data_IF_527828620173
#
_entry.id   IF_527828620173
#
_cell.length_a   1.000
_cell.length_b   1.000
_cell.length_c   1.000
_cell.angle_alpha   90.00
_cell.angle_beta   90.00
_cell.angle_gamma   90.00
#
_symmetry.space_group_name_H-M   'P 1'
#
loop_
_entity.id
_entity.type
_entity.pdbx_description
1 polymer ?
#
# COMPACT_ATOMS: atom_id res chain seq x y z
N UNK A 1 5.24 -18.61 -33.68
CA UNK A 1 4.10 -17.29 -33.41
C UNK A 1 3.91 -18.29 -32.25
N UNK A 2 4.22 -17.35 -30.96
CA UNK A 2 3.89 -17.70 -29.36
C UNK A 2 2.29 -17.80 -29.85
N UNK A 3 1.77 -18.68 -29.25
CA UNK A 3 0.25 -19.27 -29.20
C UNK A 3 -0.43 -17.97 -27.37
N UNK A 4 0.69 -18.89 -26.63
CA UNK A 4 0.49 -17.38 -25.34
C UNK A 4 0.23 -16.01 -25.22
N UNK A 5 1.23 -15.18 -25.97
CA UNK A 5 1.30 -14.25 -26.48
C UNK A 5 0.12 -13.58 -27.62
N UNK A 6 -0.06 -14.55 -28.23
CA UNK A 6 -1.59 -14.41 -28.86
C UNK A 6 -3.24 -14.44 -27.98
N UNK A 7 -2.67 -15.65 -27.39
CA UNK A 7 -4.30 -15.73 -26.25
C UNK A 7 -4.21 -14.64 -25.56
N UNK A 8 -3.52 -14.07 -24.71
CA UNK A 8 -2.94 -13.24 -23.98
C UNK A 8 -3.31 -11.64 -24.62
N UNK A 9 -3.42 -11.54 -25.70
CA UNK A 9 -3.57 -10.56 -26.59
C UNK A 9 -4.83 -10.24 -27.02
N UNK A 10 -5.43 -11.34 -27.30
CA UNK A 10 -7.00 -11.60 -27.42
C UNK A 10 -7.92 -11.15 -25.97
N UNK A 11 -7.10 -11.95 -25.13
CA UNK A 11 -8.34 -11.48 -24.00
C UNK A 11 -8.06 -10.45 -23.63
N UNK A 12 -7.23 -9.03 -23.71
CA UNK A 12 -7.05 -7.97 -23.62
C UNK A 12 -8.06 -7.38 -24.33
N UNK A 13 -8.26 -7.74 -25.78
CA UNK A 13 -9.41 -6.75 -26.58
C UNK A 13 -11.12 -7.35 -25.52
N UNK A 14 -11.59 -8.44 -25.57
CA UNK A 14 -12.54 -9.06 -25.01
C UNK A 14 -12.30 -8.58 -23.87
N UNK A 15 -11.95 -8.14 -23.03
CA UNK A 15 -11.95 -7.69 -21.58
C UNK A 15 -11.89 -5.93 -21.41
N UNK A 16 -11.65 -5.22 -22.90
CA UNK A 16 -11.71 -4.00 -22.64
C UNK A 16 -12.99 -2.90 -22.18
N UNK A 17 -13.98 -3.96 -22.75
CA UNK A 17 -15.53 -2.87 -22.38
C UNK A 17 -15.68 -3.41 -20.74
N UNK A 18 -14.99 -4.48 -19.85
CA UNK A 18 -14.73 -4.36 -18.64
C UNK A 18 -14.07 -3.23 -17.94
N UNK A 19 -12.61 -3.28 -18.37
CA UNK A 19 -12.00 -1.84 -18.07
C UNK A 19 -12.79 -0.81 -18.40
N UNK A 20 -13.85 -0.17 -19.24
CA UNK A 20 -14.48 1.07 -19.12
C UNK A 20 -15.04 0.61 -18.06
N UNK A 21 -16.18 -0.16 -17.75
CA UNK A 21 -16.72 -0.20 -16.58
C UNK A 21 -16.01 0.12 -15.35
N UNK A 22 -15.06 -0.79 -15.29
CA UNK A 22 -14.41 -0.71 -13.77
C UNK A 22 -14.10 0.57 -13.55
N UNK A 23 -13.47 1.42 -14.41
CA UNK A 23 -13.13 3.16 -14.17
C UNK A 23 -14.60 3.53 -13.71
N UNK A 24 -15.76 3.41 -14.62
CA UNK A 24 -16.81 4.24 -14.37
C UNK A 24 -17.60 3.86 -13.12
N UNK A 25 -17.58 2.80 -12.80
CA UNK A 25 -18.03 2.52 -11.27
C UNK A 25 -17.24 2.95 -10.33
N UNK A 26 -15.66 3.15 -10.34
CA UNK A 26 -14.78 3.90 -9.07
C UNK A 26 -14.65 5.33 -9.52
N UNK A 27 -14.74 5.84 -10.48
CA UNK A 27 -15.49 7.39 -11.01
C UNK A 27 -17.01 7.57 -10.07
N UNK A 28 -17.88 7.08 -9.96
CA UNK A 28 -19.03 6.89 -9.68
C UNK A 28 -18.80 7.14 -8.12
N UNK A 29 -18.60 6.12 -7.64
CA UNK A 29 -17.87 5.80 -6.09
C UNK A 29 -17.38 7.58 -5.45
N UNK A 30 -16.51 7.79 -6.00
CA UNK A 30 -15.25 8.82 -5.68
C UNK A 30 -16.88 9.76 -5.83
N UNK A 31 -17.41 9.98 -6.29
CA UNK A 31 -18.43 11.28 -6.76
C UNK A 31 -19.50 11.26 -5.76
N UNK A 32 -19.55 10.07 -5.19
CA UNK A 32 -20.54 9.78 -4.63
C UNK A 32 -20.31 10.34 -2.95
N UNK A 33 -19.20 10.36 -2.55
CA UNK A 33 -18.24 10.77 -1.31
C UNK A 33 -18.29 12.53 -1.71
N UNK A 34 -17.44 12.67 -2.35
CA UNK A 34 -17.16 14.36 -2.88
C UNK A 34 -18.37 15.13 -2.56
N UNK A 35 -19.75 14.77 -3.22
CA UNK A 35 -20.66 15.29 -3.39
C UNK A 35 -21.47 15.01 -1.87
N UNK A 36 -20.78 14.37 -0.79
CA UNK A 36 -21.42 13.85 0.78
C UNK A 36 -22.50 13.75 0.34
N UNK A 37 -23.11 12.74 -0.48
CA UNK A 37 -24.06 11.41 -0.68
C UNK A 37 -23.93 10.47 0.29
N UNK A 38 -22.29 10.12 0.16
CA UNK A 38 -21.85 9.04 1.18
C UNK A 38 -20.91 9.66 2.17
N UNK A 39 -21.18 9.11 3.67
CA UNK A 39 -20.30 9.81 4.36
C UNK A 39 -18.92 8.97 4.82
N UNK A 40 -17.74 9.89 4.87
CA UNK A 40 -16.45 9.28 5.69
C UNK A 40 -16.41 8.96 7.15
N UNK A 41 -16.02 7.88 7.16
CA UNK A 41 -15.83 7.36 8.70
C UNK A 41 -14.38 8.04 8.89
N UNK A 42 -13.98 8.53 10.29
CA UNK A 42 -13.02 9.10 10.93
C UNK A 42 -12.15 7.77 12.29
N UNK A 43 -11.20 7.48 12.02
CA UNK A 43 -10.92 6.80 13.07
C UNK A 43 -10.28 8.01 14.45
N UNK A 44 -9.96 7.45 15.70
CA UNK A 44 -9.47 8.33 16.52
C UNK A 44 -7.87 8.35 16.76
N UNK A 45 -7.59 7.15 16.22
CA UNK A 45 -5.85 7.21 15.81
C UNK A 45 -5.96 7.19 14.30
N UNK A 46 -4.48 8.00 14.13
CA UNK A 46 -3.89 8.04 12.69
C UNK A 46 -4.29 6.96 11.60
N UNK A 47 -4.52 7.25 10.46
CA UNK A 47 -4.79 5.95 9.35
C UNK A 47 -3.81 6.43 8.40
N UNK A 48 -2.81 5.34 7.46
CA UNK A 48 -2.12 5.35 7.08
C UNK A 48 -2.96 4.50 5.80
N UNK A 49 -2.92 4.72 4.56
CA UNK A 49 -3.69 3.77 3.83
C UNK A 49 -2.48 3.63 2.43
N UNK A 50 -2.16 2.16 2.49
CA UNK A 50 -0.85 1.42 1.67
C UNK A 50 -1.46 1.22 -0.12
N UNK A 51 -1.39 2.11 -1.01
CA UNK A 51 -1.63 1.58 -2.01
C UNK A 51 -1.54 1.08 -2.95
N UNK A 52 -1.54 -0.18 -3.25
CA UNK A 52 -0.51 -0.64 -4.66
C UNK A 52 -1.59 -1.24 -5.62
N UNK A 53 -0.97 -1.50 -6.63
CA UNK A 53 -1.73 -2.70 -7.94
C UNK A 53 -1.40 -3.64 -7.51
N UNK A 54 -0.46 -4.61 -6.82
CA UNK A 54 -0.32 -5.91 -6.42
C UNK A 54 -0.16 -5.88 -4.95
N UNK A 55 -1.23 -6.59 -4.36
CA UNK A 55 -1.09 -7.09 -2.79
C UNK A 55 0.07 -7.29 -1.82
N UNK A 56 0.86 -8.09 -2.63
CA UNK A 56 2.19 -8.31 -2.23
C UNK A 56 3.22 -7.47 -1.93
N UNK A 57 3.01 -6.13 -2.83
CA UNK A 57 3.77 -5.19 -2.79
C UNK A 57 4.05 -3.81 -1.70
N UNK A 58 2.71 -4.44 -1.16
CA UNK A 58 2.28 -3.67 0.25
C UNK A 58 3.21 -4.32 1.63
N UNK A 59 3.57 -5.32 1.39
CA UNK A 59 4.29 -6.20 2.46
C UNK A 59 5.32 -5.54 3.05
N UNK A 60 6.37 -5.52 2.05
CA UNK A 60 7.42 -4.71 2.52
C UNK A 60 7.53 -3.37 3.35
N UNK A 61 6.46 -2.78 2.47
CA UNK A 61 6.42 -1.07 3.35
C UNK A 61 5.78 -1.44 4.37
N UNK A 62 4.69 -2.27 4.77
CA UNK A 62 4.03 -2.42 6.20
C UNK A 62 4.83 -2.41 7.22
N UNK A 63 5.58 -3.77 6.84
CA UNK A 63 7.18 -4.19 7.76
C UNK A 63 8.12 -3.18 8.24
N UNK A 64 8.17 -2.12 7.13
CA UNK A 64 9.25 -1.22 7.54
C UNK A 64 8.55 0.07 8.36
N UNK A 65 7.29 0.06 8.23
CA UNK A 65 6.36 1.44 9.13
C UNK A 65 6.37 0.94 10.00
N UNK A 66 6.51 -0.31 10.90
CA UNK A 66 6.07 -0.48 11.64
C UNK A 66 7.39 -0.84 12.61
N UNK A 67 8.34 -1.19 11.86
CA UNK A 67 9.79 -1.12 12.36
C UNK A 67 10.24 0.29 13.05
N UNK A 68 9.86 1.32 11.60
CA UNK A 68 10.47 2.60 11.54
C UNK A 68 9.64 3.18 12.78
N UNK A 69 8.25 3.25 13.28
CA UNK A 69 7.62 3.31 14.64
C UNK A 69 8.27 3.11 15.41
N UNK A 70 8.26 2.17 15.91
CA UNK A 70 9.20 1.36 16.77
C UNK A 70 9.94 1.96 17.69
N UNK A 71 11.14 2.29 16.18
CA UNK A 71 12.35 2.90 16.57
C UNK A 71 12.42 4.25 16.85
N UNK A 72 11.12 5.25 16.63
CA UNK A 72 10.86 6.35 17.04
C UNK A 72 10.12 6.19 18.31
N UNK A 73 10.16 5.57 19.39
CA UNK A 73 9.14 4.93 20.52
C UNK A 73 7.95 5.18 20.63
N UNK A 74 7.62 4.34 19.38
CA UNK A 74 5.63 4.57 19.53
C UNK A 74 5.44 3.12 19.27
N UNK A 75 4.66 2.50 19.69
CA UNK A 75 3.89 1.11 20.15
C UNK A 75 4.15 0.51 19.38
N UNK A 76 3.61 0.91 18.00
CA UNK A 76 3.68 0.19 16.84
C UNK A 76 2.45 0.59 15.59
N UNK A 77 2.02 -0.03 14.78
CA UNK A 77 1.16 -0.13 13.76
C UNK A 77 0.37 -1.63 13.75
N UNK A 78 -1.38 -1.19 13.88
CA UNK A 78 -1.91 -2.34 13.49
C UNK A 78 -2.35 -2.18 12.35
N UNK A 79 -2.38 -3.57 11.41
CA UNK A 79 -2.59 -3.60 10.00
C UNK A 79 -4.36 -4.03 10.16
N UNK A 80 -4.71 -3.75 9.35
CA UNK A 80 -6.20 -3.64 9.10
C UNK A 80 -6.23 -4.51 7.40
N UNK A 81 -6.26 -5.92 7.66
CA UNK A 81 -6.32 -6.45 6.25
C UNK A 81 -7.27 -7.98 6.29
N UNK A 82 -8.63 -7.78 5.66
CA UNK A 82 -9.61 -8.71 5.59
C UNK A 82 -9.53 -9.85 4.81
N UNK A 83 -9.00 -9.94 3.65
CA UNK A 83 -8.14 -10.40 2.38
C UNK A 83 -7.42 -11.39 2.92
N UNK A 84 -6.42 -10.70 3.16
CA UNK A 84 -5.01 -11.96 4.35
C UNK A 84 -4.99 -12.52 5.20
N UNK A 85 -6.28 -11.78 5.94
CA UNK A 85 -7.00 -12.90 7.22
C UNK A 85 -7.86 -13.94 6.64
N UNK A 86 -8.41 -14.26 5.51
CA UNK A 86 -9.12 -15.00 5.02
C UNK A 86 -8.31 -15.73 4.13
N UNK A 87 -7.35 -15.75 3.30
CA UNK A 87 -6.89 -16.64 2.68
C UNK A 87 -5.41 -17.40 3.26
N UNK A 88 -5.02 -16.76 4.43
CA UNK A 88 -3.93 -17.30 4.94
C UNK A 88 -4.13 -18.21 6.66
N UNK A 89 -5.44 -18.58 6.42
CA UNK A 89 -5.65 -19.55 7.45
C UNK A 89 -4.73 -19.16 8.78
N UNK A 90 -5.19 -17.93 8.99
CA UNK A 90 -4.89 -17.21 9.75
C UNK A 90 -5.84 -17.60 11.17
N UNK A 91 -5.66 -17.97 12.10
CA UNK A 91 -6.95 -18.90 12.76
C UNK A 91 -8.41 -17.93 13.37
N UNK A 92 -9.26 -18.54 12.45
CA UNK A 92 -10.57 -17.86 12.89
C UNK A 92 -11.45 -18.98 13.83
N UNK A 93 -11.10 -18.22 15.30
CA UNK A 93 -11.38 -18.92 16.16
C UNK A 93 -12.78 -18.07 16.54
N UNK A 94 -13.93 -18.30 16.36
CA UNK A 94 -15.43 -17.78 16.58
C UNK A 94 -15.27 -17.32 17.78
N UNK A 95 -15.06 -15.97 18.82
CA UNK A 95 -15.46 -15.44 20.09
C UNK A 95 -16.49 -14.65 19.24
N UNK A 96 -17.86 -14.85 20.46
CA UNK A 96 -19.21 -14.12 20.30
C UNK A 96 -19.15 -12.82 19.83
N UNK A 97 -17.99 -11.96 19.72
CA UNK A 97 -18.17 -10.73 19.40
C UNK A 97 -16.50 -10.20 19.21
N UNK A 98 -16.10 -9.60 17.90
CA UNK A 98 -14.99 -9.52 16.60
C UNK A 98 -14.03 -10.76 16.68
N UNK A 99 -14.06 -10.79 15.05
CA UNK A 99 -13.24 -11.80 14.57
C UNK A 99 -11.45 -11.38 14.69
N UNK A 100 -11.20 -12.52 15.53
CA UNK A 100 -9.31 -12.07 16.23
C UNK A 100 -8.82 -13.22 15.40
N UNK A 101 -7.37 -12.52 15.16
CA UNK A 101 -6.66 -13.58 14.51
C UNK A 101 -5.40 -13.90 15.43
N UNK A 102 -5.41 -14.83 16.47
CA UNK A 102 -4.20 -15.27 16.94
C UNK A 102 -3.41 -16.79 15.88
N UNK A 103 -2.50 -16.24 15.42
CA UNK A 103 -1.21 -17.08 15.37
C UNK A 103 -1.39 -17.99 13.33
N UNK A 104 -0.28 -18.02 12.54
CA UNK A 104 -0.52 -18.58 11.36
C UNK A 104 0.03 -19.84 11.45
N UNK A 105 -1.43 -20.79 11.41
CA UNK A 105 -1.33 -22.12 11.63
C UNK A 105 -0.33 -23.04 10.43
N UNK A 106 -0.35 -22.69 9.57
CA UNK A 106 0.47 -23.05 8.41
C UNK A 106 1.23 -22.50 7.53
N UNK A 107 2.79 -22.02 7.24
CA UNK A 107 2.75 -21.10 6.19
C UNK A 107 2.95 -21.90 4.72
N UNK A 108 2.34 -21.41 4.01
CA UNK A 108 2.74 -22.11 2.46
C UNK A 108 3.47 -20.93 1.79
N UNK A 109 4.02 -20.36 2.41
CA UNK A 109 5.00 -18.63 1.93
C UNK A 109 5.54 -18.33 3.12
N UNK A 110 6.99 -18.63 3.54
CA UNK A 110 7.68 -18.99 5.05
C UNK A 110 7.88 -17.28 5.21
N UNK A 111 7.98 -16.07 4.05
CA UNK A 111 8.68 -14.82 4.13
C UNK A 111 7.25 -13.93 4.46
N UNK A 112 5.99 -14.23 3.92
CA UNK A 112 4.87 -13.61 4.23
C UNK A 112 4.39 -14.18 5.47
N UNK A 113 4.60 -15.35 5.82
CA UNK A 113 4.62 -16.00 7.27
C UNK A 113 4.81 -14.65 8.22
N UNK A 114 5.86 -14.71 7.88
CA UNK A 114 7.44 -13.56 9.12
C UNK A 114 6.27 -11.89 9.84
N UNK A 115 6.29 -11.86 9.01
CA UNK A 115 5.73 -10.54 8.84
C UNK A 115 4.28 -10.11 9.39
N UNK A 116 3.05 -11.27 9.08
CA UNK A 116 1.89 -11.83 9.89
C UNK A 116 1.80 -12.09 11.20
N UNK A 117 3.21 -12.56 11.75
CA UNK A 117 3.18 -13.69 12.95
C UNK A 117 3.57 -12.84 13.70
N UNK A 118 4.26 -11.78 13.67
CA UNK A 118 4.95 -10.49 14.52
C UNK A 118 4.05 -9.62 15.33
N UNK A 119 3.16 -9.30 14.69
CA UNK A 119 2.48 -8.19 13.83
C UNK A 119 0.93 -7.64 14.17
N UNK A 120 0.14 -7.42 14.89
CA UNK A 120 -1.30 -7.52 15.19
C UNK A 120 -2.15 -7.69 13.77
N UNK A 121 -3.34 -8.20 13.08
CA UNK A 121 -4.12 -7.84 12.23
C UNK A 121 -4.97 -7.86 12.62
N UNK A 122 -5.85 -6.96 11.81
CA UNK A 122 -7.52 -7.08 12.24
C UNK A 122 -8.34 -6.83 10.85
N UNK A 123 -9.27 -7.76 11.39
CA UNK A 123 -9.82 -7.53 9.59
C UNK A 123 -11.12 -6.78 9.48
N UNK A 124 -11.52 -5.98 10.68
CA UNK A 124 -12.38 -4.75 10.70
C UNK A 124 -11.98 -3.82 11.51
N UNK A 125 -12.17 -2.42 11.26
CA UNK A 125 -11.51 -1.56 12.26
C UNK A 125 -12.32 -1.16 12.93
N UNK A 126 -13.80 -1.43 13.09
CA UNK A 126 -14.55 -1.49 14.35
C UNK A 126 -13.86 -2.13 15.92
N UNK A 127 -12.86 -2.81 15.44
CA UNK A 127 -12.48 -3.81 16.67
C UNK A 127 -10.90 -3.16 17.31
N UNK A 128 -10.85 -1.40 17.01
CA UNK A 128 -9.75 -0.62 18.03
C UNK A 128 -9.93 -0.49 19.07
N UNK A 129 -11.28 -0.63 19.35
CA UNK A 129 -11.37 -0.20 21.22
C UNK A 129 -10.37 -1.71 22.04
N UNK A 130 -10.22 -2.69 21.06
CA UNK A 130 -9.71 -3.42 22.03
C UNK A 130 -7.81 -3.45 21.51
N UNK A 131 -7.34 -2.71 21.45
CA UNK A 131 -5.80 -1.77 20.89
C UNK A 131 -5.68 -0.57 21.05
N UNK A 132 -5.96 -0.33 22.74
CA UNK A 132 -5.73 0.82 22.78
C UNK A 132 -3.82 1.64 22.91
N UNK A 133 -3.20 0.44 22.82
CA UNK A 133 -1.90 0.87 22.96
C UNK A 133 -1.40 1.34 21.71
N UNK A 134 -2.00 0.72 20.33
CA UNK A 134 -1.30 1.22 19.54
C UNK A 134 -1.72 2.39 18.98
N UNK A 135 -0.58 3.47 18.11
CA UNK A 135 -0.17 4.44 17.55
C UNK A 135 -1.12 4.71 16.48
N UNK A 136 -1.33 3.97 15.30
CA UNK A 136 -1.52 4.07 14.33
C UNK A 136 -2.34 2.79 13.78
N UNK A 137 -3.27 3.11 12.21
CA UNK A 137 -3.45 1.90 11.43
C UNK A 137 -3.05 1.91 10.40
N UNK A 138 -2.56 1.22 9.77
CA UNK A 138 -2.03 0.60 8.16
C UNK A 138 -3.06 -0.51 7.48
N UNK A 139 -3.55 -0.03 6.56
CA UNK A 139 -4.56 -0.40 5.58
C UNK A 139 -4.21 -0.42 4.37
N UNK A 140 -3.76 -1.73 3.89
CA UNK A 140 -3.85 -2.06 2.14
C UNK A 140 -4.80 -2.11 1.43
N UNK A 141 -4.38 -1.43 0.50
CA UNK A 141 -5.20 -1.30 -0.56
C UNK A 141 -5.20 -1.34 -1.94
N UNK A 142 -6.33 -1.06 -2.66
CA UNK A 142 -6.22 -1.28 -3.85
C UNK A 142 -7.01 0.06 -5.19
N UNK A 143 -7.67 0.63 -3.87
CA UNK A 143 -8.05 1.94 -4.05
C UNK A 143 -8.36 2.44 -2.97
N UNK A 144 -8.13 4.43 -2.90
CA UNK A 144 -8.37 5.28 -2.14
C UNK A 144 -9.73 5.00 -1.64
N UNK A 145 -10.34 4.18 -1.50
CA UNK A 145 -12.01 4.42 -0.48
C UNK A 145 -12.25 5.37 0.20
N UNK A 146 -12.91 6.86 -0.20
CA UNK A 146 -13.38 7.37 0.89
C UNK A 146 -14.14 7.43 1.89
N UNK A 147 -14.42 6.08 1.99
CA UNK A 147 -15.01 5.77 3.19
C UNK A 147 -14.58 5.50 4.69
N UNK A 148 -13.12 5.53 4.32
CA UNK A 148 -12.20 6.17 5.76
C UNK A 148 -11.22 7.01 5.30
N UNK A 149 -11.68 8.38 6.29
CA UNK A 149 -10.24 8.82 5.69
C UNK A 149 -9.15 9.27 6.74
N UNK A 150 -8.07 9.21 5.54
CA UNK A 150 -6.98 8.48 5.58
C UNK A 150 -5.96 10.15 6.02
N UNK A 151 -5.46 9.77 7.31
CA UNK A 151 -4.26 11.07 7.56
C UNK A 151 -2.68 10.40 6.52
N UNK A 152 -2.59 9.95 6.30
CA UNK A 152 -1.54 9.73 5.46
C UNK A 152 -1.84 8.97 4.19
N UNK A 153 -1.23 8.81 3.01
CA UNK A 153 -1.87 7.64 1.79
C UNK A 153 -0.36 7.72 1.18
N UNK A 154 0.00 6.59 0.87
CA UNK A 154 1.25 5.62 0.83
C UNK A 154 0.74 5.09 -0.76
N UNK A 155 1.24 5.45 -1.76
CA UNK A 155 1.70 4.68 -3.20
C UNK A 155 2.69 3.70 -3.11
N UNK A 156 2.80 2.35 -2.58
CA UNK A 156 3.68 2.03 -2.69
C UNK A 156 4.08 1.42 -4.91
N UNK A 157 5.06 1.19 -5.08
CA UNK A 157 5.08 0.29 -6.55
C UNK A 157 6.60 0.21 -6.85
N UNK A 158 6.67 -0.92 -7.44
CA UNK A 158 8.06 -1.37 -8.20
C UNK A 158 7.97 -0.33 -9.39
N UNK A 159 9.85 -0.08 -9.54
CA UNK A 159 10.22 0.35 -10.57
C UNK A 159 9.83 0.05 -11.72
N UNK A 160 10.32 -1.58 -11.77
CA UNK A 160 10.07 -1.93 -12.99
C UNK A 160 8.68 -1.97 -13.63
N UNK A 161 7.54 -1.70 -12.52
CA UNK A 161 5.78 -2.08 -13.43
C UNK A 161 5.47 -0.71 -12.75
N UNK A 162 5.88 0.63 -13.13
CA UNK A 162 5.24 1.75 -12.53
C UNK A 162 3.84 1.59 -12.38
N UNK A 163 3.09 2.56 -11.21
CA UNK A 163 1.64 1.77 -11.42
C UNK A 163 0.79 2.88 -12.75
N UNK A 164 0.94 3.68 -13.00
CA UNK A 164 0.71 4.47 -14.27
C UNK A 164 0.75 3.71 -15.48
N UNK A 165 1.35 3.00 -16.14
CA UNK A 165 1.73 2.07 -16.72
C UNK A 165 1.02 0.73 -16.90
N UNK A 166 0.25 0.53 -15.65
CA UNK A 166 -0.88 -0.12 -15.56
C UNK A 166 -2.28 0.00 -16.37
N UNK A 167 -2.49 -1.16 -16.85
CA UNK A 167 -4.26 -1.06 -17.65
C UNK A 167 -5.40 -1.59 -16.28
N UNK A 168 -6.26 -0.96 -16.20
CA UNK A 168 -7.51 -0.98 -15.33
C UNK A 168 -7.53 -2.44 -15.55
N UNK A 169 -8.25 -2.82 -13.78
CA UNK A 169 -8.89 -4.89 -13.44
C UNK A 169 -9.96 -4.21 -15.10
N UNK A 170 -10.44 -5.30 -15.81
CA UNK A 170 -9.60 -7.09 -15.41
C UNK A 170 -8.33 -7.41 -16.25
N UNK A 171 -8.14 -6.18 -16.52
CA UNK A 171 -6.67 -6.52 -17.79
C UNK A 171 -5.49 -5.59 -17.09
N UNK A 172 -4.85 -5.08 -16.12
CA UNK A 172 -4.09 -5.08 -15.41
C UNK A 172 -4.67 -5.27 -13.62
N UNK A 173 -3.60 -4.43 -12.54
CA UNK A 173 -3.99 -4.60 -11.37
C UNK A 173 -4.42 -2.74 -10.72
N UNK A 174 -4.49 -2.23 -12.12
CA UNK A 174 -5.03 -0.67 -11.33
C UNK A 174 -6.36 -0.74 -11.18
N UNK A 175 -6.76 -0.17 -10.35
CA UNK A 175 -8.36 -0.14 -9.31
C UNK A 175 -8.77 1.39 -9.22
N UNK A 176 -7.67 2.30 -8.90
CA UNK A 176 -7.45 3.73 -8.93
C UNK A 176 -7.31 4.41 -10.18
N UNK A 177 -7.85 5.79 -10.40
CA UNK A 177 -7.65 6.79 -11.82
C UNK A 177 -6.32 7.57 -11.42
N UNK A 178 -5.42 7.32 -12.15
CA UNK A 178 -4.58 8.43 -12.19
C UNK A 178 -4.85 9.98 -12.07
N UNK A 179 -5.80 10.09 -11.90
CA UNK A 179 -6.12 11.53 -11.30
C UNK A 179 -6.50 11.78 -9.77
N UNK A 180 -6.44 10.16 -9.16
CA UNK A 180 -6.68 10.33 -7.55
C UNK A 180 -5.38 10.00 -7.23
N UNK A 181 -4.22 9.61 -7.61
CA UNK A 181 -3.09 9.71 -7.14
C UNK A 181 -2.69 11.27 -6.56
N UNK A 182 -3.70 12.02 -7.08
CA UNK A 182 -3.32 13.65 -6.56
C UNK A 182 -3.42 14.03 -5.31
N UNK A 183 -4.04 12.70 -4.48
CA UNK A 183 -4.19 12.72 -2.89
C UNK A 183 -3.38 11.70 -2.21
N UNK A 184 -2.21 10.85 -2.84
CA UNK A 184 -0.88 10.34 -2.27
C UNK A 184 0.18 11.31 -1.75
N UNK A 185 0.31 11.06 -0.73
CA UNK A 185 1.08 12.38 0.31
C UNK A 185 2.91 11.59 0.05
N UNK A 186 2.78 10.16 -0.16
CA UNK A 186 4.15 9.51 -0.05
C UNK A 186 4.01 8.49 -1.26
N UNK A 187 5.33 8.26 -2.21
CA UNK A 187 5.54 7.95 -2.93
C UNK A 187 6.87 6.84 -2.60
N UNK A 188 6.37 5.42 -2.26
CA UNK A 188 7.68 4.47 -2.21
C UNK A 188 8.14 3.94 -3.43
N UNK A 189 9.23 3.86 -4.10
CA UNK A 189 9.97 2.98 -4.86
C UNK A 189 10.08 1.90 -4.40
N UNK A 190 9.85 0.31 -4.32
CA UNK A 190 10.73 -0.98 -4.12
C UNK A 190 11.45 -1.12 -5.40
N UNK A 191 12.80 -1.49 -5.54
CA UNK A 191 13.81 -2.30 -6.11
C UNK A 191 14.72 -3.20 -5.62
N UNK A 192 15.07 -4.48 -6.74
CA UNK A 192 16.08 -5.32 -5.77
C UNK A 192 16.82 -5.10 -6.96
N UNK A 193 18.01 -5.27 -6.86
CA UNK A 193 19.38 -5.17 -7.50
C UNK A 193 19.65 -4.09 -7.96
N UNK A 194 19.59 -3.69 -9.37
CA UNK A 194 20.27 -2.25 -9.69
C UNK A 194 19.51 -1.44 -9.32
N UNK A 195 20.59 -0.29 -8.86
CA UNK A 195 20.18 0.95 -8.88
C UNK A 195 19.27 1.36 -10.02
N UNK A 196 18.12 1.89 -9.77
CA UNK A 196 17.45 2.93 -10.44
C UNK A 196 17.69 4.93 -10.84
N UNK A 197 17.19 4.95 -11.84
CA UNK A 197 17.50 6.29 -11.97
C UNK A 197 16.57 6.88 -11.20
N UNK A 198 16.83 7.65 -10.10
CA UNK A 198 16.34 8.07 -8.93
C UNK A 198 15.26 9.06 -9.84
N UNK A 199 15.97 10.17 -10.16
CA UNK A 199 15.75 11.32 -10.72
C UNK A 199 14.66 11.46 -11.81
N UNK A 200 14.74 10.40 -13.00
CA UNK A 200 13.62 10.28 -13.65
C UNK A 200 12.82 9.54 -13.29
N UNK A 201 12.69 8.87 -11.97
CA UNK A 201 11.25 7.98 -11.36
C UNK A 201 10.76 9.11 -10.45
N UNK A 202 11.48 10.13 -9.95
CA UNK A 202 10.78 11.39 -9.46
C UNK A 202 10.00 12.31 -10.14
N UNK A 203 10.53 12.71 -11.65
CA UNK A 203 10.00 13.50 -12.24
C UNK A 203 9.03 12.72 -13.06
N UNK A 204 8.94 11.57 -12.77
CA UNK A 204 7.55 10.81 -13.85
C UNK A 204 6.28 10.97 -12.25
N UNK A 205 6.92 10.66 -11.45
CA UNK A 205 5.89 10.94 -10.42
C UNK A 205 4.97 11.95 -10.29
N UNK A 206 6.36 13.22 -10.68
CA UNK A 206 5.05 14.47 -10.02
C UNK A 206 4.71 15.04 -11.23
N UNK A 207 4.17 14.05 -12.53
CA UNK A 207 3.18 14.31 -13.52
C UNK A 207 1.59 13.56 -12.98
N UNK A 208 1.71 12.80 -12.15
CA UNK A 208 0.65 12.44 -11.78
C UNK A 208 0.15 12.26 -10.37
N UNK A 209 0.96 13.13 -9.14
CA UNK A 209 0.92 13.03 -7.58
C UNK A 209 0.73 14.68 -7.86
N UNK A 210 0.47 15.56 -6.32
CA UNK A 210 0.62 16.84 -6.53
C UNK A 210 2.28 16.64 -5.88
N UNK A 211 3.09 18.22 -6.11
CA UNK A 211 4.40 18.82 -6.28
C UNK A 211 5.00 18.54 -5.00
N UNK A 212 4.27 18.49 -3.91
CA UNK A 212 4.55 18.49 -2.62
C UNK A 212 4.89 17.10 -1.96
N UNK A 213 4.42 15.85 -2.98
CA UNK A 213 4.38 14.72 -2.82
C UNK A 213 6.21 14.06 -2.18
N UNK A 214 5.85 12.96 -1.48
CA UNK A 214 7.23 12.67 -0.77
C UNK A 214 7.59 11.81 -1.70
N UNK A 215 8.87 11.37 -1.87
CA UNK A 215 9.38 10.37 -2.84
C UNK A 215 10.31 10.09 -2.32
N UNK A 216 10.19 8.80 -1.98
CA UNK A 216 11.53 8.10 -1.89
C UNK A 216 11.87 6.26 -2.38
N UNK A 217 13.02 5.97 -1.86
CA UNK A 217 12.99 4.58 -2.95
C UNK A 217 13.35 3.79 -1.81
N UNK A 218 12.75 2.12 -1.44
CA UNK A 218 13.41 1.12 -1.15
C UNK A 218 14.31 0.15 -1.63
N UNK A 219 15.60 0.25 -1.17
CA UNK A 219 16.23 -1.42 -1.78
C UNK A 219 15.82 -2.26 -0.47
N UNK A 220 15.28 -3.53 -1.81
CA UNK A 220 15.29 -4.66 -0.89
C UNK A 220 16.21 -5.35 -1.09
N UNK A 221 16.04 -6.79 0.07
CA UNK A 221 17.61 -7.64 -0.27
C UNK A 221 16.88 -8.67 -1.19
N UNK A 222 17.78 -8.54 -2.08
CA UNK A 222 17.86 -9.58 -3.03
C UNK A 222 17.76 -11.33 -2.71
N UNK A 223 18.03 -11.54 -1.11
CA UNK A 223 17.77 -13.10 -0.61
C UNK A 223 16.58 -12.98 0.33
N UNK A 224 15.98 -11.54 0.74
CA UNK A 224 14.38 -11.27 1.11
C UNK A 224 13.24 -9.87 0.47
N UNK A 225 13.21 -10.31 -0.56
CA UNK A 225 12.20 -8.86 -1.21
C UNK A 225 10.74 -8.28 0.13
N UNK A 226 11.12 -8.89 1.16
CA UNK A 226 10.52 -8.21 2.17
C UNK A 226 11.08 -7.60 2.94
N UNK A 227 12.18 -7.17 2.94
CA UNK A 227 13.22 -6.59 4.27
C UNK A 227 14.10 -4.99 3.46
N UNK A 228 13.68 -4.83 4.01
CA UNK A 228 14.29 -3.03 3.67
C UNK A 228 15.83 -2.82 4.00
N UNK A 229 16.65 -3.07 2.99
CA UNK A 229 18.16 -2.76 3.47
C UNK A 229 18.41 -1.57 3.31
N UNK A 230 18.22 -0.52 2.51
CA UNK A 230 18.43 1.09 2.29
C UNK A 230 17.24 1.72 2.05
N UNK A 231 16.95 2.77 2.54
CA UNK A 231 15.96 4.18 1.67
C UNK A 231 16.92 4.91 1.23
N UNK A 232 16.62 5.36 0.08
CA UNK A 232 17.38 6.36 -0.57
C UNK A 232 16.60 7.75 -0.39
N UNK A 233 16.75 8.80 -0.44
CA UNK A 233 16.00 10.00 0.13
C UNK A 233 16.55 11.39 -0.28
N UNK A 234 15.67 12.52 -0.73
CA UNK A 234 16.26 13.66 -1.22
C UNK A 234 15.64 14.36 -0.73
N UNK A 235 16.17 15.35 0.01
CA UNK A 235 14.91 16.79 1.09
C UNK A 235 14.55 18.09 -0.24
N UNK A 236 15.51 18.06 -1.05
CA UNK A 236 14.98 18.95 -2.24
C UNK A 236 15.08 18.45 -3.44
N UNK A 237 14.83 17.19 -4.09
CA UNK A 237 15.04 16.05 -4.81
C UNK A 237 15.82 16.55 -6.16
N UNK A 238 17.21 16.76 -5.45
CA UNK A 238 18.18 17.29 -6.54
C UNK A 238 19.56 15.94 -6.46
N UNK A 239 19.46 15.22 -5.64
CA UNK A 239 20.36 14.55 -5.19
C UNK A 239 19.70 13.86 -4.41
N UNK A 240 19.27 12.33 -4.47
CA UNK A 240 19.24 10.78 -3.93
C UNK A 240 20.24 10.62 -3.09
N UNK A 241 20.26 10.24 -2.15
CA UNK A 241 21.85 9.63 -0.90
C UNK A 241 20.65 8.80 -0.10
N UNK A 242 21.43 7.44 0.62
CA UNK A 242 21.12 6.83 1.21
C UNK A 242 21.50 7.31 2.73
N UNK A 243 19.63 7.95 3.05
CA UNK A 243 19.38 8.33 4.50
C UNK A 243 18.20 7.76 4.71
N UNK A 244 18.06 7.01 5.61
CA UNK A 244 17.10 6.54 6.28
C UNK A 244 16.34 7.14 7.27
N UNK A 245 17.49 7.86 8.26
CA UNK A 245 16.85 8.94 9.47
C UNK A 245 16.25 10.06 9.26
N UNK A 246 16.59 10.62 8.19
CA UNK A 246 15.99 12.04 8.11
C UNK A 246 14.88 11.51 6.92
N UNK A 247 14.33 10.30 6.54
CA UNK A 247 13.14 10.09 5.55
C UNK A 247 11.88 9.33 6.57
N UNK A 248 12.91 8.53 7.52
CA UNK A 248 11.40 7.96 8.84
C UNK A 248 11.21 9.38 9.83
N UNK A 249 12.16 10.10 10.01
CA UNK A 249 12.05 11.54 10.84
C UNK A 249 10.68 12.21 10.14
N UNK A 250 10.89 12.52 9.01
CA UNK A 250 10.09 12.92 7.94
C UNK A 250 8.84 12.49 8.21
N UNK A 251 8.79 11.16 7.84
CA UNK A 251 7.57 10.23 7.86
C UNK A 251 6.95 10.79 8.98
N UNK A 252 7.10 10.37 10.54
CA UNK A 252 6.94 10.76 11.78
C UNK A 252 5.92 11.59 11.65
N UNK A 253 6.75 12.81 11.01
CA UNK A 253 5.79 14.05 11.14
C UNK A 253 4.82 14.65 10.49
N UNK A 254 4.78 13.63 9.27
CA UNK A 254 3.61 13.73 8.27
C UNK A 254 2.31 12.89 9.01
N UNK A 255 2.60 12.19 9.90
CA UNK A 255 1.79 11.06 10.58
C UNK A 255 1.11 12.08 12.29
N UNK A 256 2.27 12.85 12.87
CA UNK A 256 1.62 13.18 13.92
C UNK A 256 1.77 14.49 14.09
#
# INVERSE_FOLDING_TARGET
>A
MNTFAVMISISKILLAPLVGMTAFFAFWRKRQFETGVWKSVEFELPTIAVLSSEDHRSVPVWSFVQIMLRRYDHQGALLVDKRAAKYRALSIEPMADAEYFDQITTPTNLGAAYAYTNNPVIAMSESVAMFPEEDCFVIPKQKLYNEVRHHLAILTMDVVQPYWEESYWPVGGRFEALKGLKAIDVVLFTFSGSVPDFKFWRDKTLVFCHSEVVVAFLELDSMNDEEVKNVYYSTDGSEFVADRDTFESLFINLLF
#
